data_IF_737350130518
#
_entry.id   IF_737350130518
#
_cell.length_a   1.000
_cell.length_b   1.000
_cell.length_c   1.000
_cell.angle_alpha   90.00
_cell.angle_beta   90.00
_cell.angle_gamma   90.00
#
_symmetry.space_group_name_H-M   'P 1'
#
loop_
_entity.id
_entity.type
_entity.pdbx_description
1 polymer ?
#
# COMPACT_ATOMS: atom_id res chain seq x y z
N UNK A 1 21.00 -10.26 -31.05
CA UNK A 1 20.24 -10.82 -30.23
C UNK A 1 21.24 -11.05 -28.80
N UNK A 2 21.80 -11.31 -28.52
CA UNK A 2 22.89 -11.27 -27.34
C UNK A 2 23.01 -9.76 -26.98
N UNK A 3 23.23 -8.86 -27.81
CA UNK A 3 23.68 -7.29 -27.28
C UNK A 3 22.79 -6.48 -27.35
N UNK A 4 20.75 -7.11 -27.80
CA UNK A 4 19.93 -6.18 -27.35
C UNK A 4 19.54 -6.85 -26.10
N UNK A 5 19.44 -8.02 -25.55
CA UNK A 5 19.39 -8.77 -24.40
C UNK A 5 20.77 -7.78 -23.22
N UNK A 6 21.80 -7.99 -23.22
CA UNK A 6 22.24 -6.49 -22.51
C UNK A 6 22.08 -5.47 -22.51
N UNK A 7 21.53 -4.96 -23.37
CA UNK A 7 21.27 -3.39 -23.78
C UNK A 7 19.74 -3.57 -22.53
N UNK A 8 19.30 -4.29 -22.73
CA UNK A 8 17.89 -4.36 -22.19
C UNK A 8 18.43 -4.38 -20.57
N UNK A 9 19.22 -5.27 -20.15
CA UNK A 9 19.09 -5.57 -18.77
C UNK A 9 19.57 -4.07 -18.29
N UNK A 10 21.12 -3.51 -19.09
CA UNK A 10 21.21 -2.31 -18.80
C UNK A 10 20.62 -1.15 -18.14
N UNK A 11 19.18 -1.37 -19.10
CA UNK A 11 18.27 -0.17 -18.94
C UNK A 11 17.80 -0.66 -17.61
N UNK A 12 17.19 -1.59 -17.12
CA UNK A 12 16.73 -2.05 -15.24
C UNK A 12 17.29 -1.75 -14.39
N UNK A 13 16.98 -0.27 -13.42
CA UNK A 13 17.50 -0.27 -12.58
C UNK A 13 16.91 -1.33 -11.63
N UNK A 14 18.07 -2.06 -11.27
CA UNK A 14 18.34 -3.06 -9.76
C UNK A 14 18.02 -2.98 -8.68
N UNK A 15 18.01 -1.31 -8.18
CA UNK A 15 17.68 -1.36 -6.91
C UNK A 15 16.21 -1.39 -7.00
N UNK A 16 15.77 -1.36 -7.43
CA UNK A 16 13.97 -1.08 -7.07
C UNK A 16 13.53 -2.49 -7.47
N UNK A 17 14.59 -3.44 -7.97
CA UNK A 17 13.62 -4.84 -8.22
C UNK A 17 14.52 -5.32 -6.64
N UNK A 18 15.61 -5.29 -6.65
CA UNK A 18 16.52 -5.77 -5.33
C UNK A 18 15.75 -5.55 -4.02
N UNK A 19 15.27 -4.32 -3.68
CA UNK A 19 14.86 -3.86 -2.45
C UNK A 19 13.19 -4.99 -2.62
N UNK A 20 12.67 -4.77 -3.81
CA UNK A 20 11.17 -5.94 -3.82
C UNK A 20 11.38 -7.37 -3.60
N UNK A 21 12.49 -7.67 -4.13
CA UNK A 21 13.10 -9.30 -3.77
C UNK A 21 13.23 -9.53 -2.03
N UNK A 22 13.90 -8.47 -1.88
CA UNK A 22 15.22 -8.86 -0.10
C UNK A 22 13.50 -8.51 0.46
N UNK A 23 12.54 -7.83 0.46
CA UNK A 23 11.48 -7.33 1.81
C UNK A 23 10.53 -8.61 0.74
N UNK A 24 10.24 -9.51 -0.18
CA UNK A 24 9.50 -10.39 -0.61
C UNK A 24 10.00 -11.86 0.14
N UNK A 25 11.39 -11.90 0.00
CA UNK A 25 11.87 -13.41 0.34
C UNK A 25 12.07 -13.03 2.15
N UNK A 26 12.34 -11.90 2.42
CA UNK A 26 12.22 -11.96 4.22
C UNK A 26 10.24 -12.18 4.31
N UNK A 27 9.80 -11.73 3.58
CA UNK A 27 8.22 -12.03 3.87
C UNK A 27 7.84 -13.27 3.53
N UNK A 28 8.34 -14.13 2.51
CA UNK A 28 8.04 -15.54 2.55
C UNK A 28 8.85 -16.30 3.80
N UNK A 29 10.03 -16.36 3.95
CA UNK A 29 10.38 -16.73 5.16
C UNK A 29 9.26 -16.81 6.46
N UNK A 30 9.07 -15.20 6.62
CA UNK A 30 8.11 -14.81 7.63
C UNK A 30 6.88 -15.94 7.35
N UNK A 31 6.02 -16.02 6.23
CA UNK A 31 4.76 -16.45 6.14
C UNK A 31 5.03 -18.19 5.64
N UNK A 32 6.15 -18.40 5.51
CA UNK A 32 6.28 -19.92 5.82
C UNK A 32 6.36 -20.42 6.67
N UNK A 33 6.92 -19.01 8.05
CA UNK A 33 7.33 -19.87 9.65
C UNK A 33 5.63 -19.77 9.90
N UNK A 34 5.34 -19.13 10.06
CA UNK A 34 3.48 -18.65 10.44
C UNK A 34 2.64 -20.06 10.16
N UNK A 35 3.03 -20.32 8.84
CA UNK A 35 1.50 -21.05 8.18
C UNK A 35 2.63 -22.96 8.54
N UNK A 36 3.82 -22.77 8.70
CA UNK A 36 3.74 -24.07 9.18
C UNK A 36 4.22 -24.73 10.77
N UNK A 37 4.42 -23.55 11.34
CA UNK A 37 4.09 -24.16 12.43
C UNK A 37 2.42 -24.60 13.45
N UNK A 38 1.59 -24.75 12.47
CA UNK A 38 0.08 -24.87 12.20
C UNK A 38 -0.12 -26.66 11.50
N UNK A 39 -0.70 -26.99 12.27
CA UNK A 39 -0.77 -28.89 11.47
C UNK A 39 -2.29 -28.12 10.31
N UNK A 40 -2.76 -27.17 10.23
CA UNK A 40 -4.03 -27.55 9.09
C UNK A 40 -3.06 -27.25 7.80
N UNK A 41 -3.59 -28.47 6.97
CA UNK A 41 -2.96 -28.31 5.21
C UNK A 41 -3.58 -27.02 4.34
N UNK A 42 -4.80 -26.54 4.86
CA UNK A 42 -4.75 -24.90 4.28
C UNK A 42 -4.44 -24.27 4.40
N UNK A 43 -3.85 -23.48 5.57
CA UNK A 43 -2.40 -22.82 5.75
C UNK A 43 -1.53 -22.92 5.75
N UNK A 44 -0.75 -24.09 5.16
CA UNK A 44 0.51 -24.74 4.50
C UNK A 44 0.11 -24.20 3.18
N UNK A 45 -1.22 -24.75 1.97
CA UNK A 45 -1.05 -23.66 0.85
C UNK A 45 -1.28 -22.54 0.65
N UNK A 46 -1.24 -21.41 1.53
CA UNK A 46 -1.19 -20.03 1.85
C UNK A 46 0.31 -20.06 0.75
N UNK A 47 1.54 -20.19 1.48
CA UNK A 47 2.43 -20.27 0.99
C UNK A 47 3.33 -20.15 -0.14
N UNK A 48 2.10 -21.62 -0.74
CA UNK A 48 2.48 -22.00 -2.42
C UNK A 48 2.06 -20.83 -3.20
N UNK A 49 0.46 -20.66 -2.64
CA UNK A 49 -0.40 -19.39 -3.12
C UNK A 49 0.50 -18.75 -3.42
N UNK A 50 1.33 -17.77 -2.73
CA UNK A 50 2.16 -16.65 -2.23
C UNK A 50 3.36 -16.49 -3.20
N UNK A 51 4.16 -17.57 -3.53
CA UNK A 51 5.08 -18.11 -4.25
C UNK A 51 4.51 -18.17 -6.10
N UNK A 52 3.24 -18.29 -5.82
CA UNK A 52 2.68 -18.52 -7.66
C UNK A 52 2.11 -16.83 -7.75
N UNK A 53 1.70 -16.28 -6.86
CA UNK A 53 1.76 -14.65 -6.88
C UNK A 53 2.99 -14.13 -6.97
N UNK A 54 3.73 -14.27 -6.47
CA UNK A 54 5.09 -13.46 -6.96
C UNK A 54 5.20 -13.98 -8.21
N UNK A 55 5.14 -15.03 -8.69
CA UNK A 55 5.98 -15.55 -10.20
C UNK A 55 4.91 -14.25 -11.09
N UNK A 56 3.50 -14.13 -10.45
CA UNK A 56 2.63 -13.09 -12.05
C UNK A 56 3.26 -11.78 -11.50
N UNK A 57 3.75 -11.68 -10.14
CA UNK A 57 3.99 -10.18 -9.51
C UNK A 57 5.40 -9.49 -11.02
N UNK A 58 6.37 -10.98 -10.93
CA UNK A 58 7.42 -10.66 -11.75
C UNK A 58 7.14 -10.73 -13.42
N UNK A 59 6.17 -11.03 -13.58
CA UNK A 59 5.84 -11.22 -14.87
C UNK A 59 4.88 -9.40 -15.09
N UNK A 60 4.49 -9.12 -14.27
CA UNK A 60 3.49 -7.43 -14.31
C UNK A 60 5.01 -6.70 -14.27
N UNK A 61 5.41 -6.70 -13.01
CA UNK A 61 6.63 -5.85 -13.63
C UNK A 61 7.43 -5.92 -15.30
N UNK A 62 7.79 -6.74 -15.13
CA UNK A 62 8.27 -7.14 -16.48
C UNK A 62 7.22 -6.14 -17.74
N UNK A 63 6.53 -6.55 -17.93
CA UNK A 63 5.06 -6.37 -18.60
C UNK A 63 5.14 -4.71 -18.66
N UNK A 64 5.14 -3.96 -17.36
CA UNK A 64 4.79 -2.34 -17.07
C UNK A 64 5.80 -1.77 -17.22
N UNK A 65 7.41 -2.07 -17.05
CA UNK A 65 8.56 -1.53 -17.43
C UNK A 65 8.55 -1.21 -18.87
N UNK A 66 8.43 -2.28 -19.89
CA UNK A 66 8.49 -1.69 -21.19
C UNK A 66 7.57 -0.64 -21.57
N UNK A 67 6.30 -0.13 -21.05
CA UNK A 67 5.52 0.83 -21.38
C UNK A 67 6.54 1.95 -21.29
N UNK A 68 6.61 3.33 -22.73
CA UNK A 68 7.24 4.29 -22.05
C UNK A 68 6.42 5.16 -21.51
N UNK A 69 6.88 6.28 -20.56
CA UNK A 69 6.13 7.36 -19.78
C UNK A 69 5.71 7.82 -20.99
N UNK A 70 5.99 8.11 -21.74
CA UNK A 70 5.07 8.96 -22.97
C UNK A 70 3.28 8.49 -22.93
N UNK A 71 3.52 7.00 -23.10
CA UNK A 71 2.45 6.20 -22.94
C UNK A 71 0.93 6.21 -21.63
N UNK A 72 2.07 6.07 -20.68
CA UNK A 72 1.56 6.47 -19.26
C UNK A 72 0.90 7.69 -18.97
N UNK A 73 1.81 8.85 -19.51
CA UNK A 73 1.03 10.23 -19.31
C UNK A 73 0.03 10.29 -20.50
N UNK A 74 -0.25 9.26 -21.43
CA UNK A 74 -1.53 9.42 -22.45
C UNK A 74 -2.67 8.70 -21.53
N UNK A 75 -2.34 7.58 -21.42
CA UNK A 75 -3.22 6.65 -20.69
C UNK A 75 -3.85 7.20 -19.11
N UNK A 76 -3.05 7.67 -18.68
CA UNK A 76 -3.75 8.19 -17.27
C UNK A 76 -5.15 8.24 -16.70
N UNK A 77 -5.58 9.62 -17.93
CA UNK A 77 -6.95 9.31 -17.40
C UNK A 77 -8.18 8.50 -17.95
N UNK A 78 -7.65 7.63 -18.79
CA UNK A 78 -8.48 6.19 -19.48
C UNK A 78 -8.32 5.28 -18.19
N UNK A 79 -6.81 4.97 -17.84
CA UNK A 79 -6.77 4.24 -16.26
C UNK A 79 -7.81 4.86 -14.98
N UNK A 80 -7.45 5.66 -14.93
CA UNK A 80 -8.70 6.19 -13.95
C UNK A 80 -9.89 6.16 -14.01
N UNK A 81 -10.65 6.67 -14.94
CA UNK A 81 -11.97 6.43 -16.10
C UNK A 81 -12.59 4.50 -15.79
N UNK A 82 -11.34 4.46 -16.52
CA UNK A 82 -11.56 2.51 -16.63
C UNK A 82 -11.83 2.20 -14.90
N UNK A 83 -10.89 2.16 -13.81
CA UNK A 83 -10.62 1.73 -12.56
C UNK A 83 -12.44 2.45 -11.71
N UNK A 84 -12.17 4.16 -12.09
CA UNK A 84 -13.80 4.42 -11.80
C UNK A 84 -14.71 3.71 -11.92
N UNK A 85 -15.45 2.76 -13.07
CA UNK A 85 -15.92 2.65 -13.25
C UNK A 85 -15.88 0.98 -12.89
N UNK A 86 -14.95 0.47 -12.35
CA UNK A 86 -14.85 -0.93 -11.84
C UNK A 86 -15.39 -1.00 -10.56
N UNK A 87 -14.76 0.26 -9.90
CA UNK A 87 -15.12 0.51 -8.57
C UNK A 87 -17.27 0.60 -8.28
N UNK A 88 -17.96 1.25 -9.19
CA UNK A 88 -19.10 1.60 -9.70
C UNK A 88 -19.71 0.28 -9.56
N UNK A 89 -18.93 -0.81 -10.50
CA UNK A 89 -19.13 -2.02 -10.60
C UNK A 89 -18.98 -2.96 -9.40
N UNK A 90 -18.29 -2.90 -8.98
CA UNK A 90 -18.00 -3.79 -7.55
C UNK A 90 -19.20 -3.33 -6.59
N UNK A 91 -19.81 -1.82 -6.47
CA UNK A 91 -21.40 -1.94 -5.81
C UNK A 91 -22.55 -2.25 -5.80
N UNK A 92 -22.36 -2.79 -7.40
CA UNK A 92 -23.52 -3.16 -7.97
C UNK A 92 -23.58 -5.10 -7.99
N UNK A 93 -22.06 -5.56 -8.87
CA UNK A 93 -21.97 -6.94 -8.69
C UNK A 93 -20.92 -7.51 -7.97
N UNK A 94 -20.19 -6.70 -6.82
CA UNK A 94 -18.70 -7.07 -6.62
C UNK A 94 -19.90 -8.75 -5.24
N UNK A 95 -18.95 -9.35 -4.68
CA UNK A 95 -18.96 -10.89 -3.93
C UNK A 95 -18.36 -9.65 -2.32
N UNK A 96 -19.22 -10.41 -1.54
CA UNK A 96 -19.48 -9.72 -0.18
C UNK A 96 -18.70 -10.40 0.60
N UNK A 97 -17.45 -10.33 1.36
CA UNK A 97 -16.56 -11.25 1.82
C UNK A 97 -16.20 -10.00 2.92
N UNK A 98 -16.38 -11.25 4.16
CA UNK A 98 -15.79 -10.70 5.81
C UNK A 98 -16.53 -9.10 6.01
N UNK A 99 -18.05 -8.87 5.30
CA UNK A 99 -19.10 -8.32 5.72
C UNK A 99 -18.48 -6.83 4.74
N UNK A 100 -18.23 -6.57 4.28
CA UNK A 100 -17.75 -5.62 2.76
C UNK A 100 -17.64 -6.25 1.31
N UNK A 101 -18.39 -5.68 0.56
CA UNK A 101 -18.53 -5.65 -0.65
C UNK A 101 -17.24 -5.28 -1.84
N UNK A 102 -16.20 -5.55 -1.90
CA UNK A 102 -15.02 -5.04 -2.51
C UNK A 102 -14.41 -5.92 -3.57
N UNK A 103 -14.75 -7.10 -3.92
CA UNK A 103 -13.99 -7.87 -5.02
C UNK A 103 -14.95 -8.00 -6.21
N UNK A 104 -14.43 -7.76 -7.50
CA UNK A 104 -15.07 -8.80 -8.78
C UNK A 104 -14.17 -9.89 -9.04
N UNK A 105 -15.21 -11.07 -9.01
CA UNK A 105 -14.49 -12.27 -8.81
C UNK A 105 -14.88 -12.60 -10.72
N UNK A 106 -13.60 -12.55 -11.68
CA UNK A 106 -13.51 -12.81 -13.29
C UNK A 106 -12.87 -14.46 -13.44
N UNK A 107 -13.54 -14.97 -13.65
CA UNK A 107 -12.67 -16.63 -13.83
C UNK A 107 -11.92 -17.14 -12.77
N UNK A 108 -11.88 -17.34 -11.22
CA UNK A 108 -11.44 -17.64 -10.52
C UNK A 108 -10.21 -16.83 -9.87
N UNK A 109 -10.42 -15.39 -10.82
CA UNK A 109 -9.74 -14.18 -10.06
C UNK A 109 -10.39 -13.60 -9.30
N UNK A 110 -9.86 -12.83 -7.88
CA UNK A 110 -10.41 -12.42 -7.70
C UNK A 110 -9.80 -10.54 -7.72
N UNK A 111 -10.08 -10.22 -7.80
CA UNK A 111 -9.37 -8.78 -8.44
C UNK A 111 -10.21 -7.41 -7.08
N UNK A 112 -9.82 -6.80 -6.38
CA UNK A 112 -10.24 -5.63 -5.86
C UNK A 112 -9.71 -4.08 -6.49
N UNK A 113 -10.95 -3.79 -7.37
CA UNK A 113 -10.78 -2.50 -7.92
C UNK A 113 -9.68 -0.99 -6.90
N UNK A 114 -9.93 -1.10 -5.79
CA UNK A 114 -9.64 -0.02 -4.72
C UNK A 114 -8.10 -0.44 -4.49
N UNK A 115 -7.77 -0.87 -4.71
CA UNK A 115 -6.22 -1.17 -4.98
C UNK A 115 -5.63 -0.74 -6.23
N UNK A 116 -6.19 -1.11 -7.23
CA UNK A 116 -5.78 -0.47 -8.57
C UNK A 116 -5.44 1.65 -8.95
N UNK A 117 -6.82 1.29 -8.05
CA UNK A 117 -7.39 3.41 -7.77
C UNK A 117 -6.27 3.98 -7.41
N UNK A 118 -5.61 3.06 -6.41
CA UNK A 118 -4.41 4.16 -5.71
C UNK A 118 -3.51 4.86 -6.67
N UNK A 119 -3.10 3.44 -7.84
CA UNK A 119 -2.05 4.02 -8.88
C UNK A 119 -2.75 4.76 -9.57
N UNK A 120 -3.98 4.47 -10.01
CA UNK A 120 -4.97 5.34 -11.18
C UNK A 120 -5.02 6.66 -10.88
N UNK A 121 -5.12 7.13 -9.58
CA UNK A 121 -5.34 8.42 -8.62
C UNK A 121 -3.69 8.75 -8.99
N UNK A 122 -2.64 8.29 -8.76
CA UNK A 122 -1.47 9.23 -8.72
C UNK A 122 -0.87 9.11 -10.00
N UNK A 123 -1.53 8.37 -11.03
CA UNK A 123 -1.00 8.64 -12.70
C UNK A 123 -1.98 9.70 -12.99
N UNK A 124 -3.37 9.96 -12.35
CA UNK A 124 -4.27 11.31 -12.83
C UNK A 124 -3.90 12.44 -11.86
N UNK A 125 -3.33 12.04 -10.91
CA UNK A 125 -3.05 13.76 -10.09
C UNK A 125 -1.95 13.86 -10.51
N UNK A 126 -0.63 13.11 -11.45
CA UNK A 126 0.56 13.64 -12.04
C UNK A 126 0.51 14.10 -13.18
N UNK A 127 -0.60 13.99 -13.71
CA UNK A 127 -1.41 14.36 -15.60
C UNK A 127 -1.56 15.70 -15.03
N UNK A 128 -2.20 15.78 -14.00
CA UNK A 128 -3.18 17.21 -13.97
C UNK A 128 -2.01 18.13 -13.36
N UNK A 129 -1.13 17.71 -12.72
CA UNK A 129 -0.02 18.66 -12.04
C UNK A 129 0.67 19.01 -13.41
N UNK A 130 1.44 18.05 -13.83
CA UNK A 130 2.12 18.23 -14.99
C UNK A 130 1.90 19.48 -16.07
N UNK A 131 0.52 19.58 -15.82
CA UNK A 131 -0.17 21.13 -16.96
C UNK A 131 0.25 21.98 -16.60
N UNK A 132 0.47 22.68 -14.97
CA UNK A 132 1.50 23.37 -14.59
C UNK A 132 2.12 23.85 -14.84
N UNK A 133 2.80 25.12 -14.25
CA UNK A 133 4.18 25.27 -14.00
C UNK A 133 4.79 24.96 -13.41
N UNK A 134 6.12 24.10 -12.58
CA UNK A 134 6.80 23.14 -11.92
C UNK A 134 7.14 24.35 -10.52
N UNK A 135 7.33 25.87 -11.05
CA UNK A 135 7.72 26.39 -9.99
C UNK A 135 6.32 27.34 -9.36
N UNK A 136 5.43 27.31 -9.82
CA UNK A 136 3.61 27.63 -9.38
C UNK A 136 3.63 27.41 -8.08
N UNK A 137 3.80 27.46 -6.95
CA UNK A 137 3.07 27.58 -5.45
C UNK A 137 1.30 27.43 -5.80
N UNK A 138 0.90 26.27 -5.58
CA UNK A 138 -0.33 25.99 -4.96
C UNK A 138 -1.44 26.58 -3.67
N UNK A 139 -2.41 27.39 -4.54
CA UNK A 139 -3.51 27.87 -3.76
C UNK A 139 -4.50 26.79 -3.22
N UNK A 140 -5.40 27.15 -2.14
CA UNK A 140 -6.36 26.07 -2.33
C UNK A 140 -7.21 26.07 -3.08
N UNK A 141 -7.52 27.36 -3.96
CA UNK A 141 -8.15 27.36 -4.96
C UNK A 141 -7.54 26.32 -5.97
N UNK A 142 -6.39 26.05 -6.56
CA UNK A 142 -5.60 25.27 -7.50
C UNK A 142 -5.55 24.12 -6.67
N UNK A 143 -6.48 23.83 -5.68
CA UNK A 143 -6.56 22.34 -5.02
C UNK A 143 -8.23 21.53 -5.57
N UNK A 144 -9.10 22.60 -5.96
CA UNK A 144 -10.27 21.76 -5.98
C UNK A 144 -10.35 20.65 -7.01
N UNK A 145 -10.20 21.22 -8.36
CA UNK A 145 -9.88 20.21 -9.39
C UNK A 145 -8.89 18.85 -8.80
N UNK A 146 -7.95 18.97 -8.32
CA UNK A 146 -7.35 17.36 -7.82
C UNK A 146 -8.36 17.15 -6.74
N UNK A 147 -8.42 17.43 -5.68
CA UNK A 147 -9.87 17.24 -4.91
C UNK A 147 -10.93 16.85 -4.90
N UNK A 148 -11.45 17.04 -6.29
CA UNK A 148 -12.46 16.42 -6.76
C UNK A 148 -11.65 15.14 -7.77
N UNK A 149 -10.85 14.68 -8.34
CA UNK A 149 -10.42 13.53 -8.72
C UNK A 149 -10.01 12.70 -7.59
N UNK A 150 -9.80 12.95 -6.20
CA UNK A 150 -9.58 11.96 -4.96
C UNK A 150 -10.61 11.60 -4.90
N UNK A 151 -11.57 12.86 -4.27
CA UNK A 151 -12.75 12.40 -3.35
C UNK A 151 -13.73 11.36 -4.00
N UNK A 152 -14.11 11.83 -5.20
CA UNK A 152 -15.13 10.88 -6.04
C UNK A 152 -14.98 9.23 -5.85
N UNK A 153 -13.53 8.66 -6.06
CA UNK A 153 -13.39 7.12 -5.71
C UNK A 153 -12.93 7.02 -4.66
N UNK A 154 -12.37 8.12 -3.29
CA UNK A 154 -12.83 8.17 -1.97
C UNK A 154 -14.76 7.53 -0.97
N UNK A 155 -15.28 8.18 -2.23
CA UNK A 155 -16.66 8.06 -1.70
C UNK A 155 -16.92 6.85 -2.47
N UNK A 156 -16.91 6.30 -3.27
CA UNK A 156 -17.46 5.08 -3.28
C UNK A 156 -16.37 4.07 -2.74
N UNK A 157 -15.18 4.35 -2.50
CA UNK A 157 -14.57 3.12 -1.98
C UNK A 157 -15.09 3.08 -0.60
N UNK A 158 -15.12 4.16 0.42
CA UNK A 158 -16.38 4.19 1.78
C UNK A 158 -17.23 3.31 2.20
N UNK A 159 -18.37 3.49 0.72
CA UNK A 159 -19.69 3.30 0.40
C UNK A 159 -19.27 1.58 0.13
N UNK A 160 -18.10 1.17 -0.40
CA UNK A 160 -17.59 -0.46 -0.03
C UNK A 160 -17.07 -0.76 1.44
N UNK A 161 -17.41 -0.24 2.64
CA UNK A 161 -16.84 -0.41 4.17
C UNK A 161 -15.61 -0.54 3.93
N UNK A 162 -14.52 0.39 3.59
CA UNK A 162 -12.91 0.35 3.20
C UNK A 162 -12.61 1.22 3.26
N UNK A 163 -13.04 1.89 4.91
CA UNK A 163 -12.06 3.26 5.10
C UNK A 163 -10.35 3.42 4.66
N UNK A 164 -9.79 2.18 4.83
CA UNK A 164 -8.71 2.41 4.91
C UNK A 164 -8.26 2.16 3.85
N UNK A 165 -8.45 1.93 2.43
CA UNK A 165 -8.17 2.43 1.09
C UNK A 165 -8.80 3.66 0.57
N UNK A 166 -10.09 4.25 1.64
CA UNK A 166 -10.03 5.82 1.32
C UNK A 166 -9.42 6.68 1.63
N UNK A 167 -9.03 6.24 2.96
CA UNK A 167 -7.79 7.02 3.89
C UNK A 167 -6.62 7.42 2.65
N UNK A 168 -5.93 6.19 2.14
CA UNK A 168 -4.77 5.94 1.61
C UNK A 168 -4.98 7.28 0.38
N UNK A 169 -6.23 7.46 -0.37
CA UNK A 169 -6.38 8.03 -1.60
C UNK A 169 -6.15 9.60 -1.14
N UNK A 170 -6.95 10.09 0.47
CA UNK A 170 -6.42 11.32 0.77
C UNK A 170 -5.26 11.66 0.72
N UNK A 171 -4.25 10.44 1.48
CA UNK A 171 -2.68 10.92 1.89
C UNK A 171 -1.91 10.78 0.61
N UNK A 172 -2.42 9.93 -0.46
CA UNK A 172 -1.96 9.63 -1.42
C UNK A 172 -1.92 11.45 -2.51
N UNK A 173 -3.04 12.00 -2.66
CA UNK A 173 -3.58 13.58 -2.76
C UNK A 173 -2.95 14.56 -2.00
N UNK A 174 -2.69 14.28 -0.73
CA UNK A 174 -1.78 15.41 -0.10
C UNK A 174 -0.34 15.29 -0.02
N UNK A 175 0.47 13.80 -0.24
CA UNK A 175 1.53 14.17 -0.30
C UNK A 175 1.88 14.52 -1.71
N UNK A 176 1.69 14.41 -3.29
CA UNK A 176 0.89 15.02 -4.85
C UNK A 176 1.37 16.18 -4.48
N UNK A 177 0.12 17.30 -3.69
CA UNK A 177 0.23 18.30 -3.53
C UNK A 177 1.33 19.11 -2.53
N UNK A 178 1.21 18.27 -1.76
CA UNK A 178 2.31 18.66 -0.82
C UNK A 178 3.56 19.16 -1.96
N UNK A 179 3.97 18.38 -2.33
CA UNK A 179 5.37 18.07 -3.29
C UNK A 179 5.79 18.76 -4.58
N UNK A 180 4.05 19.19 -5.01
CA UNK A 180 3.80 20.41 -6.10
C UNK A 180 4.29 22.26 -5.39
N UNK A 181 4.96 22.19 -4.31
CA UNK A 181 4.81 23.08 -3.72
C UNK A 181 3.04 23.67 -3.34
N UNK A 182 2.84 23.19 -2.18
CA UNK A 182 1.93 23.54 -1.65
C UNK A 182 1.84 24.88 -0.60
N UNK A 183 1.68 25.87 -0.55
CA UNK A 183 1.66 26.69 0.49
C UNK A 183 1.14 26.88 1.88
N UNK A 184 1.83 27.24 2.92
CA UNK A 184 1.67 26.32 4.36
C UNK A 184 0.45 27.23 4.98
N UNK A 185 0.29 28.27 4.53
CA UNK A 185 -1.39 28.75 4.69
C UNK A 185 -2.45 27.74 4.56
N UNK A 186 -2.14 27.19 3.36
CA UNK A 186 -2.99 26.11 2.53
C UNK A 186 -3.24 25.17 3.56
N UNK A 187 -1.87 24.57 3.65
CA UNK A 187 -1.67 23.48 4.97
C UNK A 187 -2.55 23.28 5.90
N UNK A 188 -2.21 24.70 6.46
CA UNK A 188 -3.17 24.85 7.97
C UNK A 188 -4.82 24.59 7.96
N UNK A 189 -5.04 25.18 6.59
CA UNK A 189 -6.72 25.51 6.36
C UNK A 189 -6.90 24.06 6.26
N UNK A 190 -6.20 23.13 4.65
CA UNK A 190 -6.63 21.76 5.04
C UNK A 190 -6.63 21.20 6.59
N UNK A 191 -5.70 21.06 7.10
CA UNK A 191 -5.41 20.33 8.63
C UNK A 191 -6.75 21.12 9.13
N UNK A 192 -7.19 21.91 9.01
CA UNK A 192 -8.47 22.22 9.98
C UNK A 192 -9.71 21.79 9.14
N UNK A 193 -9.99 21.86 8.48
CA UNK A 193 -10.70 21.16 7.10
C UNK A 193 -11.13 19.91 7.28
N UNK A 194 -9.71 18.90 7.89
CA UNK A 194 -9.31 17.71 7.79
C UNK A 194 -10.21 17.17 9.29
N UNK A 195 -9.91 18.09 10.27
CA UNK A 195 -10.48 18.24 11.97
C UNK A 195 -11.65 18.08 11.68
N UNK A 196 -12.44 19.01 10.94
CA UNK A 196 -13.69 18.97 11.15
C UNK A 196 -14.61 18.29 10.27
N UNK A 197 -13.79 17.65 9.32
CA UNK A 197 -14.50 16.75 8.27
C UNK A 197 -14.11 15.37 9.33
N UNK A 198 -13.46 14.92 10.01
CA UNK A 198 -12.98 13.84 10.93
C UNK A 198 -14.40 14.08 12.04
N UNK A 199 -14.51 14.94 12.63
CA UNK A 199 -15.48 15.12 13.86
C UNK A 199 -16.66 14.87 12.89
N UNK A 200 -17.20 15.62 12.34
CA UNK A 200 -18.91 15.40 11.49
C UNK A 200 -18.47 13.81 11.02
N UNK A 201 -17.93 13.36 10.70
CA UNK A 201 -17.28 11.58 9.89
C UNK A 201 -17.76 10.58 11.14
N UNK A 202 -17.12 11.10 12.24
CA UNK A 202 -17.25 10.38 13.84
C UNK A 202 -18.49 10.19 14.37
N UNK A 203 -19.25 11.31 14.11
CA UNK A 203 -21.03 11.92 14.75
C UNK A 203 -21.24 11.21 13.59
N UNK A 204 -21.69 11.19 12.56
CA UNK A 204 -22.54 11.28 11.35
C UNK A 204 -22.73 10.34 10.10
N UNK A 205 -21.19 10.22 10.23
CA UNK A 205 -20.95 8.98 9.04
C UNK A 205 -20.44 7.73 9.33
N UNK A 206 -19.74 7.60 10.34
CA UNK A 206 -19.12 6.53 10.81
C UNK A 206 -20.14 5.09 11.26
N UNK A 207 -20.28 4.05 10.73
CA UNK A 207 -21.02 2.75 10.77
C UNK A 207 -20.45 2.63 12.42
N UNK A 208 -21.15 1.65 13.35
CA UNK A 208 -20.84 1.03 14.35
C UNK A 208 -19.90 0.15 14.80
N UNK A 209 -19.28 -0.55 13.43
CA UNK A 209 -18.14 -1.46 13.61
C UNK A 209 -16.82 -0.40 13.40
N UNK A 210 -17.19 0.90 12.58
CA UNK A 210 -15.68 1.53 12.71
C UNK A 210 -15.98 2.21 13.59
N UNK A 211 -16.44 2.76 14.31
CA UNK A 211 -16.96 3.63 15.78
C UNK A 211 -16.21 2.70 16.68
N UNK A 212 -16.43 1.18 16.48
CA UNK A 212 -15.85 0.69 17.76
C UNK A 212 -14.50 0.08 17.40
N UNK A 213 -13.78 0.44 15.95
CA UNK A 213 -12.70 0.08 16.21
C UNK A 213 -11.71 1.56 16.93
N UNK A 214 -11.93 2.67 16.74
CA UNK A 214 -11.54 4.09 17.38
C UNK A 214 -11.62 3.68 18.43
N UNK A 215 -12.88 3.24 19.46
CA UNK A 215 -12.71 2.63 20.59
C UNK A 215 -12.27 2.05 21.31
N UNK A 216 -11.97 0.95 20.18
CA UNK A 216 -11.23 -0.32 20.90
C UNK A 216 -9.50 0.21 21.08
N UNK A 217 -9.00 1.16 20.11
CA UNK A 217 -7.59 1.73 20.12
C UNK A 217 -7.32 2.58 21.11
N UNK A 218 -8.22 3.25 21.85
CA UNK A 218 -8.43 3.94 22.79
C UNK A 218 -8.00 3.28 24.08
N UNK A 219 -9.27 2.39 24.05
CA UNK A 219 -9.51 1.09 25.49
C UNK A 219 -9.22 -0.15 24.76
N UNK A 220 -8.68 -0.89 24.42
CA UNK A 220 -8.33 -2.17 23.80
C UNK A 220 -8.83 -3.25 25.08
N UNK A 221 -9.10 -3.06 26.05
CA UNK A 221 -9.66 -3.70 26.53
C UNK A 221 -11.89 -3.86 26.94
N UNK A 222 -12.23 -2.61 25.91
CA UNK A 222 -13.40 -2.83 25.72
C UNK A 222 -14.29 -3.68 24.54
N UNK A 223 -13.10 -4.20 23.91
CA UNK A 223 -13.38 -5.67 22.77
C UNK A 223 -12.47 -6.43 22.75
N UNK A 224 -12.79 -7.09 24.08
CA UNK A 224 -11.49 -8.49 24.82
C UNK A 224 -11.65 -9.72 24.36
N UNK A 225 -13.02 -9.75 22.70
CA UNK A 225 -13.36 -10.63 21.96
C UNK A 225 -12.99 -10.52 20.58
N UNK A 226 -12.95 -8.96 19.94
CA UNK A 226 -12.75 -8.55 18.30
C UNK A 226 -11.36 -8.00 18.54
N UNK A 227 -11.22 -7.19 17.82
CA UNK A 227 -10.69 -6.31 17.22
C UNK A 227 -9.36 -5.62 18.32
N UNK A 228 -9.98 -5.45 19.86
CA UNK A 228 -9.29 -5.18 20.96
C UNK A 228 -8.62 -6.66 21.50
N UNK A 229 -9.20 -7.56 20.98
CA UNK A 229 -8.10 -9.12 21.61
C UNK A 229 -6.52 -8.57 20.23
N UNK A 230 -7.04 -8.50 19.08
CA UNK A 230 -6.16 -9.12 18.30
C UNK A 230 -5.18 -7.57 18.59
N UNK A 231 -5.33 -6.51 18.75
CA UNK A 231 -4.52 -5.59 18.91
C UNK A 231 -3.65 -5.80 20.29
N UNK A 232 -4.01 -6.06 21.45
CA UNK A 232 -3.47 -6.61 22.45
C UNK A 232 -2.57 -7.87 22.18
N UNK A 233 -2.80 -8.92 21.15
CA UNK A 233 -1.84 -9.83 21.48
C UNK A 233 -0.77 -9.33 20.59
N UNK A 234 -1.49 -8.74 19.26
CA UNK A 234 0.28 -8.14 18.62
C UNK A 234 0.87 -7.21 19.26
N UNK A 235 0.66 -6.43 20.30
CA UNK A 235 1.77 -5.79 20.79
C UNK A 235 2.21 -6.79 22.11
N UNK A 236 1.81 -8.30 22.70
CA UNK A 236 2.43 -9.12 23.13
C UNK A 236 3.41 -9.51 22.23
N UNK A 237 3.34 -9.69 21.20
CA UNK A 237 4.17 -10.81 19.69
C UNK A 237 5.06 -9.75 19.73
N UNK A 238 5.35 -8.52 19.42
CA UNK A 238 6.34 -7.56 19.29
C UNK A 238 6.89 -6.87 20.85
N UNK A 239 6.76 -7.30 22.00
CA UNK A 239 7.37 -7.03 22.96
C UNK A 239 8.09 -8.32 23.68
N UNK A 240 7.43 -9.41 23.19
CA UNK A 240 8.12 -10.42 23.43
C UNK A 240 9.40 -10.98 22.54
N UNK A 241 9.56 -10.33 21.58
CA UNK A 241 10.28 -10.80 20.76
C UNK A 241 11.65 -9.90 21.01
N UNK A 242 11.63 -9.13 21.90
CA UNK A 242 13.03 -8.56 22.79
C UNK A 242 13.76 -7.89 21.56
N UNK A 243 15.35 -7.75 21.99
CA UNK A 243 16.25 -7.73 21.11
C UNK A 243 16.27 -8.38 19.85
N UNK A 244 16.91 -9.55 20.34
CA UNK A 244 16.76 -10.80 19.09
C UNK A 244 15.95 -11.72 18.69
N UNK A 245 14.40 -11.52 19.29
CA UNK A 245 13.29 -12.30 18.97
C UNK A 245 13.72 -13.90 19.53
N UNK A 246 12.87 -14.53 19.46
CA UNK A 246 12.73 -15.81 20.14
C UNK A 246 13.21 -17.22 18.90
N UNK A 247 13.78 -16.48 17.79
CA UNK A 247 14.03 -17.73 16.56
C UNK A 247 13.07 -17.78 15.37
N UNK A 248 13.48 -18.31 14.74
CA UNK A 248 12.62 -18.54 13.61
C UNK A 248 11.61 -19.91 13.97
N UNK A 249 10.92 -19.88 13.39
CA UNK A 249 9.38 -21.18 14.01
C UNK A 249 9.35 -21.41 15.40
N UNK A 250 9.25 -20.11 16.12
CA UNK A 250 9.20 -20.32 17.44
C UNK A 250 8.24 -19.19 18.26
N UNK A 251 7.87 -18.30 16.91
CA UNK A 251 6.30 -18.15 17.55
C UNK A 251 5.28 -18.33 18.10
N UNK A 252 5.08 -17.78 19.53
CA UNK A 252 4.01 -18.24 20.06
C UNK A 252 2.77 -17.99 19.73
N UNK A 253 2.74 -16.90 19.17
CA UNK A 253 1.27 -16.39 18.64
C UNK A 253 0.56 -16.84 17.61
N UNK A 254 1.95 -17.53 16.59
CA UNK A 254 1.25 -18.20 15.23
C UNK A 254 1.36 -19.73 15.92
N UNK A 255 1.79 -20.58 16.66
CA UNK A 255 1.92 -21.78 16.58
C UNK A 255 0.89 -21.89 17.76
N UNK A 256 0.44 -21.18 18.50
CA UNK A 256 -1.17 -21.44 19.18
C UNK A 256 -2.11 -20.37 18.68
N UNK A 257 -2.27 -19.79 17.32
CA UNK A 257 -3.17 -19.48 16.88
C UNK A 257 -3.96 -18.05 17.59
N UNK A 258 -3.11 -17.73 18.51
CA UNK A 258 -3.88 -16.30 19.55
C UNK A 258 -3.92 -15.19 18.31
N UNK A 259 -3.30 -15.64 17.64
CA UNK A 259 -3.02 -13.90 16.63
C UNK A 259 -3.79 -14.22 15.00
N UNK A 260 -5.48 -14.02 14.83
CA UNK A 260 -6.16 -14.12 13.68
C UNK A 260 -5.07 -12.93 12.71
N UNK A 261 -5.56 -13.83 11.54
CA UNK A 261 -4.68 -12.84 10.41
C UNK A 261 -3.36 -12.22 10.63
N UNK A 262 -2.86 -13.55 10.82
CA UNK A 262 -1.09 -12.94 11.20
C UNK A 262 -0.54 -13.35 9.68
N UNK A 263 -1.15 -13.55 9.01
CA UNK A 263 -0.53 -14.09 7.50
C UNK A 263 -0.96 -12.79 6.59
N UNK A 264 -1.83 -11.91 6.57
CA UNK A 264 -2.44 -10.62 5.93
C UNK A 264 -1.77 -9.21 7.25
N UNK A 265 -2.64 -8.87 8.17
CA UNK A 265 -2.23 -7.59 8.20
C UNK A 265 -1.74 -7.67 9.55
N UNK A 266 -1.17 -8.71 10.60
CA UNK A 266 -0.45 -8.99 11.55
C UNK A 266 0.69 -9.46 11.56
N UNK A 267 1.13 -9.67 10.07
CA UNK A 267 2.94 -10.21 9.39
C UNK A 267 3.73 -9.47 10.01
N UNK A 268 4.06 -8.24 10.33
CA UNK A 268 5.07 -7.50 11.22
C UNK A 268 4.93 -7.92 12.59
N UNK A 269 4.08 -8.34 13.08
CA UNK A 269 3.95 -8.77 14.57
C UNK A 269 4.23 -10.09 15.06
N UNK A 270 4.52 -11.27 13.94
CA UNK A 270 4.81 -12.76 14.14
C UNK A 270 6.50 -12.10 13.28
N UNK A 271 6.75 -11.25 12.51
CA UNK A 271 8.16 -11.21 12.41
C UNK A 271 9.40 -10.41 13.36
N UNK A 272 8.80 -9.42 14.17
CA UNK A 272 8.81 -8.67 15.40
C UNK A 272 9.04 -10.15 16.45
N UNK A 273 8.43 -10.94 16.79
CA UNK A 273 8.49 -12.25 17.97
C UNK A 273 9.51 -13.21 17.32
N UNK A 274 9.78 -13.27 15.97
CA UNK A 274 10.93 -14.29 15.79
C UNK A 274 11.92 -13.77 15.77
N UNK A 275 11.90 -12.57 14.93
CA UNK A 275 13.63 -11.54 14.75
C UNK A 275 13.86 -10.12 15.93
N UNK A 276 13.03 -9.70 16.62
CA UNK A 276 13.13 -8.83 17.43
C UNK A 276 13.62 -7.52 17.24
N UNK A 277 13.73 -6.85 17.65
CA UNK A 277 14.26 -5.67 17.15
C UNK A 277 15.24 -5.46 16.25
N UNK A 278 16.06 -5.90 16.26
CA UNK A 278 17.44 -6.05 15.49
C UNK A 278 16.56 -6.79 14.03
N UNK A 279 15.78 -7.63 13.71
CA UNK A 279 15.18 -7.94 12.49
C UNK A 279 14.22 -6.86 12.38
N UNK A 280 13.66 -5.84 12.94
CA UNK A 280 13.33 -4.76 12.78
C UNK A 280 13.65 -3.52 11.99
N UNK A 281 14.71 -3.92 11.98
CA UNK A 281 15.65 -2.65 12.26
C UNK A 281 15.77 -2.88 10.78
N UNK A 282 16.55 -4.04 10.78
CA UNK A 282 17.04 -4.30 9.21
C UNK A 282 15.66 -3.89 7.75
N UNK A 283 14.16 -4.83 8.73
CA UNK A 283 13.34 -4.43 7.59
C UNK A 283 12.55 -3.19 7.35
N UNK A 284 12.75 -1.94 8.08
CA UNK A 284 12.72 -0.53 8.35
C UNK A 284 13.55 0.10 7.43
N UNK A 285 14.92 -0.59 7.00
CA UNK A 285 15.64 0.15 6.42
C UNK A 285 15.77 -0.37 5.06
N UNK A 286 15.25 -1.24 4.44
CA UNK A 286 14.97 -2.21 3.28
C UNK A 286 13.97 -1.09 3.07
N UNK A 287 12.97 -0.59 3.42
CA UNK A 287 12.03 -0.21 3.01
C UNK A 287 12.06 1.78 2.76
N UNK A 288 13.13 2.06 4.08
CA UNK A 288 14.24 3.26 3.64
C UNK A 288 14.39 3.64 2.38
N UNK A 289 15.64 2.61 2.51
CA UNK A 289 16.15 2.38 0.90
C UNK A 289 15.14 2.52 -0.35
N UNK A 290 14.03 1.63 -0.44
CA UNK A 290 13.09 1.93 -1.24
C UNK A 290 12.33 3.00 -1.29
N UNK A 291 12.35 4.15 -0.32
CA UNK A 291 11.65 5.15 -0.25
C UNK A 291 12.76 6.41 -1.11
N UNK A 292 14.07 6.69 -0.12
CA UNK A 292 15.11 7.10 -0.96
C UNK A 292 15.18 6.81 -2.29
N UNK A 293 15.09 5.51 -2.76
CA UNK A 293 15.30 5.08 -4.03
C UNK A 293 14.03 6.19 -4.87
N UNK A 294 12.92 6.38 -4.40
CA UNK A 294 11.61 6.68 -5.36
C UNK A 294 12.01 8.27 -5.13
N UNK A 295 12.79 8.72 -4.07
CA UNK A 295 12.96 10.44 -3.96
C UNK A 295 14.16 10.59 -5.06
N UNK A 296 15.06 9.72 -5.21
CA UNK A 296 16.00 9.98 -6.09
C UNK A 296 16.01 10.03 -7.01
N UNK A 297 15.27 8.94 -7.91
CA UNK A 297 14.21 8.55 -9.19
C UNK A 297 13.50 10.34 -9.33
N UNK A 298 12.70 11.16 -8.18
CA UNK A 298 11.66 11.88 -8.38
C UNK A 298 13.03 12.73 -9.20
N UNK A 299 13.90 13.36 -8.40
CA UNK A 299 14.69 14.23 -8.81
C UNK A 299 15.33 13.95 -9.77
N UNK A 300 15.42 12.68 -10.68
CA UNK A 300 16.74 12.78 -11.94
C UNK A 300 15.99 12.41 -13.54
N UNK A 301 14.63 12.63 -13.02
CA UNK A 301 14.03 12.35 -14.66
C UNK A 301 13.43 14.06 -14.66
N UNK A 302 13.78 13.82 -16.26
CA UNK A 302 13.28 15.26 -16.80
C UNK A 302 11.78 15.78 -16.75
N UNK A 303 11.14 14.93 -17.26
CA UNK A 303 9.79 15.77 -17.19
C UNK A 303 8.82 15.89 -15.61
N UNK A 304 8.44 16.86 -15.42
CA UNK A 304 7.73 16.92 -14.35
C UNK A 304 6.64 16.19 -13.75
N UNK A 305 6.10 15.57 -15.12
CA UNK A 305 4.95 14.48 -14.63
C UNK A 305 5.60 13.28 -14.32
N UNK A 306 6.77 12.61 -14.48
CA UNK A 306 7.53 11.16 -14.37
C UNK A 306 7.85 11.55 -12.92
N UNK A 307 8.22 12.93 -12.17
CA UNK A 307 8.91 13.42 -11.09
C UNK A 307 7.53 13.01 -9.90
N UNK A 308 6.16 13.64 -10.66
CA UNK A 308 5.08 13.98 -9.43
C UNK A 308 5.38 12.85 -9.45
N UNK A 309 4.79 11.60 -10.43
CA UNK A 309 4.40 10.02 -10.74
C UNK A 309 5.60 9.14 -9.69
N UNK A 310 6.79 9.45 -9.31
CA UNK A 310 7.11 8.75 -8.71
C UNK A 310 7.62 8.83 -7.10
N UNK A 311 6.85 10.64 -6.81
CA UNK A 311 6.42 10.46 -5.46
C UNK A 311 5.00 10.45 -5.29
N UNK A 312 3.97 9.89 -5.95
CA UNK A 312 3.13 9.38 -6.04
C UNK A 312 2.76 7.99 -5.75
N UNK A 313 3.99 6.97 -6.61
CA UNK A 313 4.25 5.43 -6.28
C UNK A 313 4.97 5.24 -4.47
N UNK A 314 5.88 6.41 -4.61
CA UNK A 314 6.19 6.36 -2.94
C UNK A 314 5.45 6.59 -1.96
N UNK A 315 4.20 7.18 -2.36
CA UNK A 315 3.80 7.73 -0.86
C UNK A 315 2.76 6.35 -1.05
N UNK A 316 1.95 5.63 -1.83
CA UNK A 316 1.52 4.45 -1.67
C UNK A 316 2.40 3.17 -0.97
N UNK A 317 3.91 2.82 -1.17
CA UNK A 317 4.17 2.31 -0.42
C UNK A 317 4.70 2.60 0.96
N UNK A 318 4.45 4.32 1.50
CA UNK A 318 5.40 4.82 2.61
C UNK A 318 3.88 4.90 3.30
N UNK A 319 2.84 5.02 2.81
CA UNK A 319 1.70 4.99 3.48
C UNK A 319 1.04 3.24 4.24
N UNK A 320 1.11 2.53 3.81
CA UNK A 320 0.84 1.24 3.14
C UNK A 320 1.45 0.64 4.68
N UNK A 321 3.38 0.95 4.91
CA UNK A 321 4.17 0.69 5.66
C UNK A 321 4.32 1.10 6.66
N UNK A 322 4.04 2.42 6.86
CA UNK A 322 3.45 3.09 7.92
C UNK A 322 2.47 2.70 8.92
N UNK A 323 1.29 2.79 8.15
CA UNK A 323 0.20 2.50 9.37
C UNK A 323 0.09 0.93 9.25
N UNK A 324 0.42 0.01 8.53
CA UNK A 324 0.57 -0.83 9.01
C UNK A 324 1.49 -1.41 10.24
N UNK A 325 2.81 -1.32 10.22
CA UNK A 325 3.61 -0.83 11.80
C UNK A 325 3.08 -0.51 12.50
N UNK A 326 2.45 1.14 12.27
CA UNK A 326 1.95 1.86 13.36
C UNK A 326 0.21 0.91 13.96
N UNK A 327 -0.38 0.10 13.18
CA UNK A 327 -1.60 -0.39 13.65
C UNK A 327 -1.31 -1.20 14.87
N UNK A 328 -0.16 -2.04 14.34
CA UNK A 328 0.61 -3.70 14.79
C UNK A 328 1.06 -2.94 16.12
N UNK A 329 1.96 -1.82 15.94
CA UNK A 329 2.56 -1.50 17.63
C UNK A 329 1.61 -0.71 18.22
N UNK A 330 0.16 -0.28 18.05
CA UNK A 330 -0.92 0.13 18.90
C UNK A 330 -0.82 1.44 18.89
N UNK A 331 -0.14 2.09 18.01
CA UNK A 331 -0.27 3.52 17.64
C UNK A 331 -1.06 4.38 16.54
N UNK A 332 -1.52 3.21 16.01
CA UNK A 332 -3.08 3.43 15.37
C UNK A 332 -4.30 2.27 15.20
N UNK A 333 -5.44 2.91 14.62
CA UNK A 333 -6.43 1.80 15.11
C UNK A 333 -6.48 1.04 13.65
N UNK A 334 -6.60 -0.22 14.14
CA UNK A 334 -6.08 -1.29 13.13
C UNK A 334 -7.52 -0.93 11.64
N UNK A 335 -6.87 -0.73 10.74
CA UNK A 335 -7.29 -0.48 9.68
C UNK A 335 -7.72 -1.47 8.63
N UNK A 336 -6.75 -2.72 8.56
CA UNK A 336 -6.66 -3.64 7.61
C UNK A 336 -6.01 -3.57 6.07
N UNK A 337 -4.71 -2.85 6.51
CA UNK A 337 -4.03 -2.50 4.95
C UNK A 337 -2.42 -3.53 5.44
N UNK A 338 -2.53 -4.11 4.29
CA UNK A 338 -1.23 -5.40 4.06
C UNK A 338 0.20 -4.58 3.74
N UNK A 339 0.96 -4.97 4.31
CA UNK A 339 2.67 -4.71 3.90
C UNK A 339 3.05 -4.82 2.87
N UNK A 340 3.56 -4.41 2.24
CA UNK A 340 4.14 -4.53 0.93
C UNK A 340 5.24 -5.54 0.95
N UNK A 341 4.78 -6.60 -0.23
CA UNK A 341 5.67 -7.49 -0.28
C UNK A 341 5.91 -8.78 0.66
N UNK A 342 5.56 -8.24 1.70
CA UNK A 342 5.71 -9.27 3.27
C UNK A 342 4.77 -9.63 3.27
N UNK A 343 2.92 -8.65 3.43
CA UNK A 343 1.72 -9.58 3.39
C UNK A 343 1.35 -10.87 2.37
N UNK A 344 0.81 -11.53 3.02
CA UNK A 344 0.40 -12.41 2.02
C UNK A 344 -0.93 -11.80 1.52
N UNK A 345 -1.24 -11.61 -0.02
CA UNK A 345 -2.61 -11.33 -0.62
C UNK A 345 -1.91 -10.93 -2.10
N UNK A 346 -2.95 -11.54 -3.45
CA UNK A 346 -2.12 -11.57 -4.30
C UNK A 346 -2.50 -10.15 -5.00
N UNK A 347 -4.03 -9.69 -4.80
CA UNK A 347 -4.05 -8.08 -5.66
C UNK A 347 -3.63 -7.62 -5.18
N UNK A 348 -2.47 -7.18 -4.00
CA UNK A 348 -1.98 -5.96 -2.99
C UNK A 348 -0.33 -6.07 -3.73
N UNK A 349 0.17 -7.48 -3.75
CA UNK A 349 0.91 -7.82 -4.08
C UNK A 349 1.67 -7.21 -5.89
N UNK A 350 0.49 -8.26 -6.46
CA UNK A 350 -0.19 -7.59 -8.29
C UNK A 350 -0.10 -5.71 -8.14
N UNK A 351 -0.70 -4.99 -6.98
CA UNK A 351 -0.24 -4.11 -7.03
C UNK A 351 0.61 -2.92 -6.80
N UNK A 352 1.39 -3.63 -5.38
CA UNK A 352 2.79 -3.06 -5.38
C UNK A 352 3.76 -3.67 -6.83
N UNK A 353 3.86 -4.77 -7.22
CA UNK A 353 4.46 -4.93 -9.03
C UNK A 353 4.18 -4.01 -9.51
N UNK A 354 2.51 -3.53 -10.07
CA UNK A 354 2.24 -2.72 -11.59
C UNK A 354 3.52 -1.25 -10.77
N UNK A 355 3.40 -0.85 -9.50
CA UNK A 355 4.23 0.37 -8.96
C UNK A 355 5.41 -0.07 -8.84
N UNK A 356 6.35 -1.32 -9.13
CA UNK A 356 7.61 -1.53 -9.10
C UNK A 356 8.01 -1.20 -10.70
N UNK A 357 7.09 -1.68 -11.37
CA UNK A 357 7.34 -1.89 -13.30
C UNK A 357 7.14 -0.52 -13.36
N UNK A 358 6.62 0.30 -13.06
CA UNK A 358 5.94 1.78 -13.44
C UNK A 358 7.81 2.42 -12.72
N UNK A 359 8.21 1.77 -11.87
CA UNK A 359 8.98 2.66 -11.28
C UNK A 359 10.51 2.25 -12.28
N UNK A 360 10.43 1.43 -12.65
CA UNK A 360 11.29 0.75 -13.75
C UNK A 360 11.75 1.52 -15.03
N UNK A 361 10.27 2.01 -15.67
CA UNK A 361 9.41 2.30 -16.91
C UNK A 361 10.19 3.55 -16.28
N UNK A 362 9.97 4.32 -15.33
CA UNK A 362 10.12 6.04 -15.22
C UNK A 362 11.77 5.75 -15.11
N UNK A 363 12.82 5.06 -14.57
CA UNK A 363 13.92 4.93 -14.23
C UNK A 363 14.96 5.10 -15.60
N UNK A 364 14.46 3.90 -16.57
CA UNK A 364 14.53 3.49 -18.34
C UNK A 364 14.70 4.86 -18.95
N UNK A 365 13.52 5.61 -18.75
CA UNK A 365 13.64 7.21 -19.55
C UNK A 365 14.48 7.96 -19.38
N UNK A 366 14.85 7.66 -18.26
CA UNK A 366 16.14 8.68 -17.92
C UNK A 366 17.47 8.51 -18.51
N UNK A 367 17.67 6.69 -19.16
CA UNK A 367 19.02 6.48 -19.49
C UNK A 367 19.11 6.59 -20.76
N UNK A 368 17.94 7.06 -21.99
CA UNK A 368 17.70 7.38 -23.28
C UNK A 368 18.26 8.54 -23.84
N UNK A 369 19.17 9.81 -22.43
CA UNK A 369 19.60 10.72 -23.44
C UNK A 369 21.19 10.52 -22.84
#
# INVERSE_FOLDING_TARGET
>A
MKQTLIDFFRKYDFSFIGSMYAIFFIGALNLYSATHAQTSTKLQSIFGSQLKWFVVANIVVLVISLFPPKSLFRLSYWAYAINLFLLVLVLIMGQKGMGAQRWLVLGGFRLQPSELMKISLALALSRYYARSRPEKELYLKDLIIPFIITIIPTVLIVMQPDLGTGLLLILIFLVISFFKRLRWKSIGVLALIGIVAGMLMYNFGLKDYQKRRIITFVNPQADAKGSGYNAIQSQIAIGSGRFLGKGFKNSSQASLNYLPENHTDFVFSIFNEEHGFFGSIVLISLYIILFLRFIWLSGSVLRFYDSVLAIGIMSIFFWHTFINMCMVMGLMPIVGLPLPFMSYGGSSLITFAVCIGLATSLSNSRNLF
#
